data_IF_146358774841
#
_entry.id   IF_146358774841
#
_cell.length_a   1.000
_cell.length_b   1.000
_cell.length_c   1.000
_cell.angle_alpha   90.00
_cell.angle_beta   90.00
_cell.angle_gamma   90.00
#
_symmetry.space_group_name_H-M   'P 1'
#
loop_
_entity.id
_entity.type
_entity.pdbx_description
1 polymer ?
#
# COMPACT_ATOMS: atom_id res chain seq x y z
N UNK A 1 39.94 -9.07 8.79
CA UNK A 1 39.25 -10.48 9.30
C UNK A 1 37.57 -9.59 8.96
N UNK A 2 37.28 -10.14 8.13
CA UNK A 2 36.03 -11.40 7.77
C UNK A 2 35.23 -11.69 8.94
N UNK A 3 34.04 -11.20 8.57
CA UNK A 3 33.09 -12.58 8.93
C UNK A 3 31.80 -12.21 8.02
N UNK A 4 31.59 -12.65 7.21
CA UNK A 4 29.82 -13.70 6.19
C UNK A 4 29.14 -13.16 7.46
N UNK A 5 28.52 -12.24 6.71
CA UNK A 5 26.60 -12.67 6.80
C UNK A 5 25.96 -12.56 5.12
N UNK A 6 26.20 -12.91 4.12
CA UNK A 6 24.94 -13.12 3.11
C UNK A 6 24.20 -13.37 3.86
N UNK A 7 23.14 -12.71 3.99
CA UNK A 7 22.00 -13.92 4.04
C UNK A 7 21.12 -14.17 2.96
N UNK A 8 21.61 -15.08 2.19
CA UNK A 8 20.79 -15.85 0.63
C UNK A 8 19.61 -16.27 1.90
N UNK A 9 18.44 -14.67 1.29
CA UNK A 9 16.79 -15.20 1.83
C UNK A 9 16.12 -15.91 0.28
N UNK A 10 16.16 -17.63 0.56
CA UNK A 10 15.93 -18.52 -0.65
C UNK A 10 14.54 -18.74 -0.30
N UNK A 11 13.57 -18.08 -0.83
CA UNK A 11 12.63 -17.95 -0.67
C UNK A 11 11.53 -18.29 -1.98
N UNK A 12 11.37 -19.80 -1.30
CA UNK A 12 10.53 -20.73 -2.08
C UNK A 12 9.45 -20.93 -1.40
N UNK A 13 8.27 -20.21 -1.89
CA UNK A 13 7.01 -20.36 -1.54
C UNK A 13 6.17 -20.65 -2.68
N UNK A 14 6.10 -22.04 -3.01
CA UNK A 14 5.58 -22.17 -4.06
C UNK A 14 4.43 -22.59 -3.04
N UNK A 15 3.26 -21.52 -2.99
CA UNK A 15 1.77 -21.19 -3.08
C UNK A 15 0.97 -22.02 -4.04
N UNK A 16 0.97 -23.17 -4.05
CA UNK A 16 0.35 -23.78 -5.07
C UNK A 16 -1.26 -23.47 -4.64
N UNK A 17 -1.89 -22.36 -5.20
CA UNK A 17 -3.47 -21.86 -5.36
C UNK A 17 -3.57 -22.84 -6.56
N UNK A 18 -4.14 -23.41 -6.16
CA UNK A 18 -4.78 -24.49 -7.73
C UNK A 18 -6.17 -23.64 -7.98
N UNK A 19 -5.94 -22.79 -9.42
CA UNK A 19 -7.32 -22.08 -9.91
C UNK A 19 -8.33 -23.69 -10.25
N UNK A 20 -9.28 -23.55 -9.22
CA UNK A 20 -10.68 -23.84 -9.37
C UNK A 20 -10.95 -23.10 -10.66
N UNK A 21 -10.81 -23.03 -11.94
CA UNK A 21 -11.24 -22.77 -12.93
C UNK A 21 -12.85 -23.29 -13.19
N UNK A 22 -13.74 -22.82 -13.07
CA UNK A 22 -14.92 -23.26 -14.10
C UNK A 22 -16.27 -22.22 -14.17
N UNK A 23 -16.34 -21.83 -15.22
CA UNK A 23 -17.69 -21.14 -15.42
C UNK A 23 -18.16 -22.46 -16.19
N UNK A 24 -19.58 -22.23 -15.18
CA UNK A 24 -20.79 -22.84 -16.00
C UNK A 24 -21.94 -22.20 -15.39
N UNK A 25 -22.91 -21.69 -15.43
CA UNK A 25 -24.56 -21.96 -15.48
C UNK A 25 -24.87 -23.12 -14.81
N UNK A 26 -25.61 -23.53 -13.75
CA UNK A 26 -26.56 -24.61 -13.35
C UNK A 26 -26.89 -24.38 -11.93
N UNK A 27 -28.16 -24.11 -11.83
CA UNK A 27 -29.01 -24.30 -10.62
C UNK A 27 -29.10 -25.20 -10.10
N UNK A 28 -28.73 -25.40 -8.36
CA UNK A 28 -29.32 -26.37 -7.58
C UNK A 28 -28.08 -26.30 -6.40
N UNK A 29 -28.73 -25.98 -5.02
CA UNK A 29 -28.58 -26.36 -3.97
C UNK A 29 -26.93 -26.34 -3.11
N UNK A 30 -26.36 -25.07 -2.53
CA UNK A 30 -25.42 -24.83 -1.98
C UNK A 30 -25.34 -25.94 -0.73
N UNK A 31 -24.32 -26.70 -0.99
CA UNK A 31 -23.05 -27.37 0.64
C UNK A 31 -21.72 -27.39 -0.57
N UNK A 32 -21.15 -26.18 -0.18
CA UNK A 32 -19.62 -26.14 -0.29
C UNK A 32 -19.14 -25.16 0.17
N UNK A 33 -18.29 -25.79 1.76
CA UNK A 33 -17.38 -25.18 2.59
C UNK A 33 -15.64 -25.16 1.20
N UNK A 34 -16.27 -24.03 0.42
CA UNK A 34 -14.95 -23.49 0.26
C UNK A 34 -14.45 -22.43 1.62
N UNK A 35 -14.13 -22.59 2.21
CA UNK A 35 -13.65 -21.73 3.59
C UNK A 35 -12.60 -20.96 1.91
N UNK A 36 -12.82 -19.80 1.94
CA UNK A 36 -12.02 -18.66 1.06
C UNK A 36 -11.52 -17.84 2.35
N UNK A 37 -10.32 -17.52 2.73
CA UNK A 37 -9.83 -16.55 3.93
C UNK A 37 -10.84 -15.72 4.27
N UNK A 38 -11.09 -15.45 5.58
CA UNK A 38 -12.17 -14.61 6.20
C UNK A 38 -11.43 -13.07 5.55
N UNK A 39 -12.53 -11.84 5.99
CA UNK A 39 -12.05 -10.54 6.01
C UNK A 39 -11.00 -10.07 6.66
N UNK A 40 -10.97 -10.57 7.96
CA UNK A 40 -10.21 -10.18 8.99
C UNK A 40 -9.17 -11.39 8.60
N UNK A 41 -8.88 -12.17 8.00
CA UNK A 41 -7.76 -12.50 7.61
C UNK A 41 -6.85 -12.07 6.14
N UNK A 42 -7.75 -11.71 5.31
CA UNK A 42 -6.88 -11.23 4.36
C UNK A 42 -6.61 -9.74 5.01
N UNK A 43 -7.23 -9.06 5.55
CA UNK A 43 -6.41 -7.65 6.39
C UNK A 43 -5.43 -7.78 6.83
N UNK A 44 -4.96 -8.70 7.88
CA UNK A 44 -4.15 -9.08 8.80
C UNK A 44 -2.83 -9.35 7.69
N UNK A 45 -3.31 -10.18 6.36
CA UNK A 45 -2.22 -10.52 5.36
C UNK A 45 -2.17 -9.23 4.63
N UNK A 46 -2.88 -8.27 4.57
CA UNK A 46 -2.43 -6.84 3.85
C UNK A 46 -1.67 -5.79 4.66
N UNK A 47 -1.86 -6.07 5.82
CA UNK A 47 -0.91 -5.19 7.22
C UNK A 47 0.15 -5.95 7.26
N UNK A 48 0.23 -7.48 7.38
CA UNK A 48 1.61 -7.90 7.46
C UNK A 48 2.69 -7.42 5.96
N UNK A 49 1.94 -7.24 5.19
CA UNK A 49 2.91 -6.87 3.59
C UNK A 49 3.20 -5.33 3.69
N UNK A 50 2.09 -4.63 3.73
CA UNK A 50 1.84 -3.26 4.21
C UNK A 50 3.55 -2.95 5.68
N UNK A 51 3.62 -3.67 6.31
CA UNK A 51 4.88 -3.47 7.39
C UNK A 51 5.70 -3.85 6.72
N UNK A 52 5.64 -4.67 5.65
CA UNK A 52 7.49 -5.05 4.88
C UNK A 52 8.07 -3.98 4.53
N UNK A 53 6.66 -3.77 3.47
CA UNK A 53 7.29 -2.72 2.57
C UNK A 53 7.31 -1.06 3.52
N UNK A 54 7.05 -1.01 4.74
CA UNK A 54 7.31 -0.11 5.27
C UNK A 54 8.70 0.06 6.11
N UNK A 55 8.84 -1.34 6.11
CA UNK A 55 10.93 -1.66 6.80
C UNK A 55 11.64 -1.70 5.58
N UNK A 56 11.14 -1.87 4.54
CA UNK A 56 12.21 -1.25 3.66
C UNK A 56 12.64 0.40 3.18
N UNK A 57 11.44 0.82 3.80
CA UNK A 57 11.96 2.47 3.43
C UNK A 57 12.04 3.09 4.70
N UNK A 58 12.25 2.34 5.82
CA UNK A 58 12.96 2.64 6.76
C UNK A 58 14.69 2.21 7.10
N UNK A 59 15.18 1.02 6.65
CA UNK A 59 16.13 0.69 6.32
C UNK A 59 16.64 1.67 5.50
N UNK A 60 16.80 2.80 5.06
CA UNK A 60 17.44 3.51 4.17
C UNK A 60 17.19 5.05 4.27
N UNK A 61 16.25 5.36 5.18
CA UNK A 61 15.12 6.26 5.02
C UNK A 61 16.08 7.59 4.66
N UNK A 62 17.07 7.83 4.85
CA UNK A 62 17.69 9.51 3.90
C UNK A 62 17.82 9.10 2.40
N UNK A 63 17.96 8.31 2.32
CA UNK A 63 18.37 7.73 0.83
C UNK A 63 16.79 7.87 0.17
N UNK A 64 16.20 7.19 0.65
CA UNK A 64 14.75 7.55 -0.26
C UNK A 64 14.32 9.03 -0.29
N UNK A 65 14.69 9.59 1.36
CA UNK A 65 13.92 11.20 0.94
C UNK A 65 14.74 12.09 0.05
N UNK A 66 16.06 11.57 -0.24
CA UNK A 66 17.04 11.86 -1.11
C UNK A 66 15.80 11.78 -2.41
N UNK A 67 15.81 10.60 -2.78
CA UNK A 67 14.67 9.91 -4.09
C UNK A 67 13.88 11.07 -4.21
N UNK A 68 12.72 11.13 -2.82
CA UNK A 68 11.58 12.02 -2.84
C UNK A 68 11.55 13.45 -3.41
N UNK A 69 13.14 13.98 -2.91
CA UNK A 69 13.41 15.23 -3.42
C UNK A 69 13.26 15.53 -4.27
N UNK A 70 14.39 14.23 -4.99
CA UNK A 70 14.43 14.37 -6.52
C UNK A 70 13.69 14.74 -7.61
N UNK A 71 12.37 13.57 -7.06
CA UNK A 71 11.69 13.16 -8.49
C UNK A 71 10.77 14.02 -8.13
N UNK A 72 10.80 14.73 -6.74
CA UNK A 72 9.43 16.16 -7.17
C UNK A 72 9.63 17.44 -7.97
N UNK A 73 11.03 17.38 -8.20
CA UNK A 73 11.27 18.42 -9.79
C UNK A 73 10.46 17.57 -11.08
N UNK A 74 10.76 16.36 -10.91
CA UNK A 74 10.51 15.18 -12.36
C UNK A 74 8.96 15.14 -12.64
N UNK A 75 8.26 15.90 -11.37
CA UNK A 75 6.71 14.85 -11.00
C UNK A 75 6.02 14.45 -12.18
N UNK A 76 5.90 15.29 -13.40
CA UNK A 76 4.91 15.61 -14.60
C UNK A 76 5.57 14.65 -15.66
N UNK A 77 6.95 14.30 -15.49
CA UNK A 77 7.68 13.44 -16.22
C UNK A 77 7.95 12.06 -15.94
N UNK A 78 7.00 11.76 -14.73
CA UNK A 78 7.26 10.17 -14.39
C UNK A 78 5.80 9.79 -14.72
N UNK A 79 5.67 8.53 -15.02
CA UNK A 79 4.66 7.28 -15.83
C UNK A 79 3.79 7.50 -14.52
N UNK A 80 2.30 7.21 -15.16
CA UNK A 80 1.23 6.92 -13.81
C UNK A 80 1.24 5.14 -13.89
N UNK A 81 1.69 5.19 -13.05
CA UNK A 81 2.17 3.48 -12.54
C UNK A 81 1.32 3.25 -11.04
N UNK A 82 0.24 2.40 -11.62
CA UNK A 82 -0.49 1.67 -10.07
C UNK A 82 0.09 0.68 -9.56
N UNK A 83 1.43 0.17 -9.52
CA UNK A 83 2.04 -0.15 -8.67
C UNK A 83 3.51 0.67 -7.99
N UNK A 84 3.15 0.86 -6.63
CA UNK A 84 4.39 2.19 -6.32
C UNK A 84 5.59 1.80 -6.37
N UNK A 85 6.25 0.15 -6.56
CA UNK A 85 7.46 0.36 -6.77
C UNK A 85 7.68 0.45 -8.44
N UNK A 86 6.90 -0.15 -8.91
CA UNK A 86 6.97 0.24 -10.62
C UNK A 86 7.34 2.01 -11.11
N UNK A 87 6.35 2.93 -10.04
CA UNK A 87 6.56 3.86 -9.84
C UNK A 87 7.83 4.82 -9.49
N UNK A 88 8.63 4.02 -8.23
CA UNK A 88 9.54 4.37 -8.18
C UNK A 88 11.00 4.62 -8.76
N UNK A 89 10.53 2.54 -9.69
CA UNK A 89 11.69 2.77 -10.49
C UNK A 89 11.83 3.66 -11.54
N UNK A 90 10.96 3.83 -12.52
CA UNK A 90 10.41 5.06 -13.42
C UNK A 90 10.97 6.55 -12.78
N UNK A 91 10.64 6.80 -11.90
CA UNK A 91 11.01 7.77 -11.10
C UNK A 91 12.88 7.77 -11.37
N UNK A 92 13.20 7.36 -10.52
CA UNK A 92 14.64 6.67 -10.13
C UNK A 92 15.44 6.51 -11.46
N UNK A 93 14.59 6.23 -12.83
CA UNK A 93 15.24 6.18 -13.88
C UNK A 93 15.93 7.51 -14.69
N UNK A 94 14.92 8.56 -14.50
CA UNK A 94 14.88 10.04 -14.86
C UNK A 94 15.70 10.61 -13.69
N UNK A 95 15.70 10.37 -12.49
CA UNK A 95 16.78 11.35 -11.86
C UNK A 95 17.95 10.47 -11.33
N UNK A 96 18.52 9.70 -11.73
CA UNK A 96 19.35 8.62 -11.59
C UNK A 96 20.71 9.27 -11.80
N UNK A 97 21.14 10.81 -12.65
CA UNK A 97 22.32 11.34 -12.28
C UNK A 97 22.74 12.29 -11.16
N UNK A 98 21.35 12.14 -10.46
CA UNK A 98 21.73 12.78 -9.18
C UNK A 98 22.34 11.65 -8.13
N UNK A 99 22.74 10.56 -8.14
CA UNK A 99 23.11 9.29 -7.47
C UNK A 99 24.09 8.72 -7.87
N UNK A 100 24.70 7.99 -6.81
CA UNK A 100 26.00 7.22 -6.65
C UNK A 100 25.73 5.84 -6.83
N UNK A 101 26.54 5.13 -7.83
CA UNK A 101 26.15 4.02 -8.58
C UNK A 101 25.53 2.80 -7.29
N UNK A 102 26.17 2.88 -5.66
CA UNK A 102 25.35 2.46 -4.87
C UNK A 102 24.64 2.60 -3.99
N UNK A 103 24.51 3.94 -4.45
CA UNK A 103 23.03 4.85 -3.60
C UNK A 103 21.95 4.09 -4.89
N UNK A 104 21.88 4.05 -6.09
CA UNK A 104 21.19 3.93 -7.27
C UNK A 104 20.83 2.05 -7.22
N UNK A 105 21.76 1.12 -6.39
CA UNK A 105 21.65 -0.31 -6.40
C UNK A 105 20.70 -0.29 -5.14
N UNK A 106 20.88 0.58 -4.45
CA UNK A 106 20.15 0.40 -3.08
C UNK A 106 18.53 0.99 -2.94
N UNK A 107 18.11 2.07 -4.26
CA UNK A 107 17.49 2.49 -4.54
C UNK A 107 16.66 1.34 -5.53
N UNK A 108 17.00 0.82 -6.08
CA UNK A 108 16.48 0.16 -7.35
C UNK A 108 16.43 -1.74 -6.47
N UNK A 109 16.91 -1.87 -5.56
CA UNK A 109 16.80 -3.41 -4.96
C UNK A 109 15.65 -2.92 -3.74
N UNK A 110 15.46 -1.61 -3.46
CA UNK A 110 14.42 -1.43 -2.25
C UNK A 110 13.13 -1.52 -2.85
N UNK A 111 12.87 -0.51 -4.54
CA UNK A 111 11.84 -0.43 -5.26
C UNK A 111 11.16 -1.62 -6.08
N UNK A 112 12.29 -2.69 -6.29
CA UNK A 112 11.70 -3.80 -6.54
C UNK A 112 10.96 -4.69 -5.97
N UNK A 113 11.25 -4.87 -4.27
CA UNK A 113 11.14 -5.74 -3.66
C UNK A 113 9.68 -5.06 -3.27
N UNK A 114 9.53 -3.58 -3.35
CA UNK A 114 8.46 -2.83 -2.67
C UNK A 114 7.29 -3.26 -4.02
N UNK A 115 7.88 -3.31 -5.50
CA UNK A 115 7.00 -3.37 -6.61
C UNK A 115 5.97 -5.01 -5.95
N UNK A 116 7.14 -6.32 -5.77
CA UNK A 116 6.87 -7.30 -5.64
C UNK A 116 6.02 -7.83 -4.92
N UNK A 117 5.70 -6.93 -3.58
CA UNK A 117 5.05 -6.87 -2.02
C UNK A 117 3.47 -6.16 -2.91
N UNK A 118 3.99 -4.86 -3.43
CA UNK A 118 2.92 -4.46 -4.64
C UNK A 118 1.95 -5.39 -4.97
N UNK A 119 2.46 -6.44 -5.69
CA UNK A 119 2.09 -7.10 -6.83
C UNK A 119 0.98 -8.21 -5.96
N UNK A 120 1.37 -8.69 -4.31
CA UNK A 120 0.47 -9.30 -3.63
C UNK A 120 -0.22 -8.90 -2.90
N UNK A 121 0.00 -7.14 -2.56
CA UNK A 121 -0.94 -6.83 -1.84
C UNK A 121 -2.59 -6.22 -2.64
N UNK A 122 -2.01 -6.10 -3.93
CA UNK A 122 -3.17 -5.51 -5.04
C UNK A 122 -4.32 -6.69 -5.07
N UNK A 123 -4.27 -8.16 -5.33
CA UNK A 123 -5.08 -9.25 -5.21
C UNK A 123 -5.77 -9.16 -4.06
N UNK A 124 -5.04 -8.97 -2.66
CA UNK A 124 -5.55 -9.15 -0.93
C UNK A 124 -6.34 -8.21 -1.10
N UNK A 125 -6.18 -6.42 -1.88
CA UNK A 125 -7.36 -5.57 -1.36
C UNK A 125 -8.62 -6.00 -2.22
N UNK A 126 -8.20 -6.00 -3.77
CA UNK A 126 -9.28 -6.43 -4.11
C UNK A 126 -10.22 -7.75 -3.68
N UNK A 127 -9.83 -8.63 -3.24
CA UNK A 127 -10.51 -9.46 -2.30
C UNK A 127 -11.06 -9.18 -1.20
N UNK A 128 -10.52 -8.44 -0.02
CA UNK A 128 -10.71 -7.98 0.62
C UNK A 128 -12.41 -6.63 0.32
N UNK A 129 -11.81 -5.83 -0.74
CA UNK A 129 -13.13 -5.40 -1.28
C UNK A 129 -14.32 -5.92 -1.75
N UNK A 130 -14.27 -6.97 -2.36
CA UNK A 130 -14.64 -7.94 -2.61
C UNK A 130 -15.54 -8.55 -1.80
N UNK A 131 -15.36 -8.74 -0.48
CA UNK A 131 -15.99 -9.40 0.94
C UNK A 131 -16.66 -8.43 1.47
N UNK A 132 -16.59 -6.66 1.79
CA UNK A 132 -17.02 -6.36 1.86
C UNK A 132 -18.50 -6.12 1.85
N UNK A 133 -19.76 -6.04 2.24
CA UNK A 133 -21.20 -5.79 2.15
C UNK A 133 -21.37 -4.74 0.77
N UNK A 134 -22.33 -5.01 0.05
CA UNK A 134 -22.29 -4.03 -0.86
C UNK A 134 -22.94 -2.81 -0.33
N UNK A 135 -22.49 -1.81 0.02
CA UNK A 135 -22.96 -0.72 0.87
C UNK A 135 -24.36 -0.80 -0.15
N UNK A 136 -25.25 -0.16 0.19
CA UNK A 136 -26.90 0.23 -0.58
C UNK A 136 -26.57 1.71 -0.79
N UNK A 137 -25.63 1.74 -1.98
CA UNK A 137 -25.58 3.31 -2.81
C UNK A 137 -25.84 2.95 -4.26
N UNK A 138 -27.08 2.94 -5.02
CA UNK A 138 -27.33 2.92 -6.48
C UNK A 138 -26.53 3.36 -7.29
N UNK A 139 -24.98 4.14 -6.63
CA UNK A 139 -24.06 4.90 -7.95
C UNK A 139 -22.58 4.01 -7.64
N UNK A 140 -21.92 3.26 -8.63
CA UNK A 140 -20.99 2.82 -9.15
C UNK A 140 -19.93 3.51 -8.67
N UNK A 141 -19.41 3.95 -7.58
CA UNK A 141 -18.51 4.75 -7.21
C UNK A 141 -17.34 3.51 -5.49
N UNK A 142 -16.23 3.70 -6.35
CA UNK A 142 -15.18 2.50 -5.67
C UNK A 142 -15.45 2.56 -4.52
N UNK A 143 -16.10 3.02 -3.84
CA UNK A 143 -16.22 3.95 -2.14
C UNK A 143 -17.18 3.00 -1.26
N UNK A 144 -17.43 1.92 -1.88
CA UNK A 144 -18.76 1.37 -0.96
C UNK A 144 -18.11 0.08 -0.01
N UNK A 145 -16.73 -0.47 -0.36
CA UNK A 145 -15.54 -1.06 1.00
C UNK A 145 -14.63 -0.51 1.60
N UNK A 146 -14.35 0.59 1.92
CA UNK A 146 -13.83 1.19 3.02
C UNK A 146 -14.75 1.45 3.99
N UNK A 147 -14.60 0.81 4.75
CA UNK A 147 -15.35 1.29 6.32
C UNK A 147 -14.84 2.82 6.60
N UNK A 148 -16.20 3.28 6.71
CA UNK A 148 -16.66 4.93 6.88
C UNK A 148 -15.45 5.33 8.01
N UNK A 149 -14.70 6.39 7.59
CA UNK A 149 -13.97 6.99 8.35
C UNK A 149 -14.59 7.05 9.93
N UNK A 150 -13.54 7.03 10.68
CA UNK A 150 -15.02 7.31 12.39
C UNK A 150 -14.75 8.36 12.94
N UNK A 151 -16.05 8.24 13.33
CA UNK A 151 -16.67 9.63 13.66
C UNK A 151 -15.88 10.15 14.59
N UNK A 152 -15.10 11.63 14.38
CA UNK A 152 -14.37 12.40 15.29
C UNK A 152 -15.04 13.38 16.19
N UNK A 153 -14.18 13.61 17.27
CA UNK A 153 -14.83 15.49 17.70
C UNK A 153 -13.17 15.35 18.27
N UNK A 154 -12.92 17.04 18.45
CA UNK A 154 -11.50 17.76 18.74
C UNK A 154 -11.71 19.00 18.72
N UNK A 155 -10.55 19.82 19.34
CA UNK A 155 -10.12 20.96 18.83
C UNK A 155 -9.34 21.52 18.35
N UNK A 156 -9.07 22.24 17.95
CA UNK A 156 -8.04 22.88 16.58
C UNK A 156 -7.24 23.32 17.43
N UNK A 157 -5.87 24.13 16.98
CA UNK A 157 -4.85 25.13 17.38
C UNK A 157 -5.51 26.56 17.94
N UNK A 158 -6.73 26.96 17.94
CA UNK A 158 -7.47 27.96 18.41
C UNK A 158 -8.47 27.45 19.88
N UNK A 159 -8.73 26.46 20.07
CA UNK A 159 -9.61 25.78 20.87
C UNK A 159 -11.00 25.53 20.35
N UNK A 160 -11.46 25.31 19.12
CA UNK A 160 -12.70 25.85 19.05
C UNK A 160 -12.88 23.82 18.34
N UNK A 161 -14.33 23.75 18.50
CA UNK A 161 -14.36 22.75 18.16
C UNK A 161 -14.66 22.17 16.86
N UNK A 162 -14.27 21.03 16.59
CA UNK A 162 -14.18 20.83 15.13
C UNK A 162 -14.32 19.04 15.63
N UNK A 163 -15.65 18.41 14.63
CA UNK A 163 -15.85 17.28 14.16
C UNK A 163 -16.05 16.67 12.97
N UNK A 164 -16.54 15.33 12.19
CA UNK A 164 -16.38 14.88 10.93
C UNK A 164 -17.14 15.58 9.81
N UNK A 165 -17.73 16.74 10.26
CA UNK A 165 -18.67 17.87 9.55
C UNK A 165 -17.77 18.32 8.47
N UNK A 166 -16.43 18.50 8.91
CA UNK A 166 -15.67 19.38 7.82
C UNK A 166 -15.15 18.65 6.64
N UNK A 167 -15.11 17.45 6.55
CA UNK A 167 -15.15 16.77 5.89
C UNK A 167 -16.20 16.73 4.83
N UNK A 168 -17.39 16.72 4.73
CA UNK A 168 -18.70 17.51 3.41
C UNK A 168 -18.26 18.91 3.18
N UNK A 169 -17.42 19.22 3.63
CA UNK A 169 -16.89 20.61 2.40
C UNK A 169 -16.26 20.19 1.61
N UNK A 170 -15.28 18.80 1.41
CA UNK A 170 -14.41 19.02 0.40
C UNK A 170 -14.95 17.48 -0.65
N UNK A 171 -14.39 17.33 -1.51
CA UNK A 171 -14.41 15.98 -2.32
C UNK A 171 -13.40 15.10 -1.94
N UNK A 172 -12.70 15.35 -1.37
CA UNK A 172 -11.49 14.77 -0.73
C UNK A 172 -10.64 15.33 -0.16
N UNK A 173 -10.40 14.23 1.13
CA UNK A 173 -10.10 15.06 1.77
C UNK A 173 -8.91 13.46 2.56
N UNK A 174 -7.51 14.11 2.98
CA UNK A 174 -6.15 13.58 3.53
C UNK A 174 -6.35 13.98 4.82
N UNK A 175 -5.98 12.85 5.90
CA UNK A 175 -6.02 12.55 7.48
C UNK A 175 -4.69 12.38 7.61
N UNK A 176 -4.03 13.25 8.36
CA UNK A 176 -2.87 12.78 8.57
C UNK A 176 -2.50 12.90 10.49
N UNK A 177 -1.69 11.62 10.64
CA UNK A 177 -1.85 11.16 12.16
C UNK A 177 -0.56 12.12 12.61
N UNK A 178 -0.02 12.71 13.14
CA UNK A 178 1.68 13.15 13.69
C UNK A 178 1.21 13.92 15.30
N UNK A 179 2.30 13.51 15.84
CA UNK A 179 2.67 14.25 17.83
C UNK A 179 4.17 15.38 16.64
N UNK A 180 4.07 16.35 17.89
CA UNK A 180 5.10 17.08 17.88
C UNK A 180 5.93 16.70 18.02
N UNK A 181 6.33 15.54 18.97
CA UNK A 181 7.55 14.94 19.21
C UNK A 181 8.59 14.05 18.10
N UNK A 182 7.35 13.72 16.96
CA UNK A 182 7.51 12.65 16.21
C UNK A 182 8.81 13.19 14.78
N UNK A 183 10.24 13.80 14.89
CA UNK A 183 11.22 14.22 14.07
C UNK A 183 10.64 13.81 12.73
N UNK A 184 10.84 12.60 12.11
CA UNK A 184 10.21 12.44 11.32
C UNK A 184 8.93 12.93 10.95
N UNK A 185 7.97 12.91 11.76
CA UNK A 185 6.65 13.49 11.16
C UNK A 185 6.22 14.75 11.28
N UNK A 186 7.35 15.73 11.06
CA UNK A 186 6.98 17.18 11.43
C UNK A 186 7.88 17.66 10.22
#
# INVERSE_FOLDING_TARGET
MNFKKIITLLLAFTLTLSLAACGSKGDGKGDGDAQGATAEEIYAQIQELADKENAIMEENLELWQKLFAAMNEKRDEIPDESNYGAYLLAALDLVKDQFTEDELKTLTEGSEQIRDLEDQIQPLQEQYAALQPAGDGENGDMSAAVPTFPTFTGKDLDGNDVDSSIFSQNAVTVVNFWFSGCKPCV
#
